data_IF_601832380409
#
_entry.id   IF_601832380409
#
_cell.length_a   1.000
_cell.length_b   1.000
_cell.length_c   1.000
_cell.angle_alpha   90.00
_cell.angle_beta   90.00
_cell.angle_gamma   90.00
#
_symmetry.space_group_name_H-M   'P 1'
#
loop_
_entity.id
_entity.type
_entity.pdbx_description
1 polymer ?
#
# COMPACT_ATOMS: atom_id res chain seq x y z
N UNK A 1 18.03 -10.15 26.46
CA UNK A 1 17.99 -8.71 26.25
C UNK A 1 17.88 -8.01 25.02
N UNK A 2 16.74 -7.82 24.45
CA UNK A 2 16.94 -6.61 23.61
C UNK A 2 15.99 -5.78 23.97
N UNK A 3 16.73 -4.32 23.85
CA UNK A 3 16.52 -3.13 24.21
C UNK A 3 15.49 -2.76 23.25
N UNK A 4 13.86 -2.34 22.76
CA UNK A 4 13.08 -1.92 22.08
C UNK A 4 13.24 -0.42 22.60
N UNK A 5 13.40 0.05 21.43
CA UNK A 5 13.97 1.97 21.78
C UNK A 5 12.26 2.63 21.38
N UNK A 6 11.87 3.09 22.64
CA UNK A 6 10.56 4.07 22.50
C UNK A 6 10.21 5.15 21.79
N UNK A 7 9.30 4.83 21.12
CA UNK A 7 9.37 5.82 19.77
C UNK A 7 8.57 6.57 20.66
N UNK A 8 8.40 7.50 21.61
CA UNK A 8 6.56 7.89 22.36
C UNK A 8 5.58 7.93 21.48
N UNK A 9 4.52 6.89 22.42
CA UNK A 9 3.15 6.78 21.80
C UNK A 9 2.15 7.28 22.72
N UNK A 10 1.75 9.06 22.46
CA UNK A 10 1.19 9.54 23.05
C UNK A 10 -0.15 8.87 23.28
N UNK A 11 -0.89 8.29 24.43
CA UNK A 11 -2.03 7.40 24.82
C UNK A 11 -2.83 8.96 24.45
N UNK A 12 -4.12 8.40 23.64
CA UNK A 12 -5.54 8.24 24.19
C UNK A 12 -6.71 8.01 22.94
N UNK A 13 -6.64 6.68 22.77
CA UNK A 13 -7.52 6.08 21.97
C UNK A 13 -6.75 4.59 21.95
N UNK A 14 -7.44 3.41 22.31
CA UNK A 14 -7.38 1.65 22.41
C UNK A 14 -6.97 1.61 20.81
N UNK A 15 -6.42 2.23 20.09
CA UNK A 15 -6.06 1.52 18.60
C UNK A 15 -4.42 0.61 19.03
N UNK A 16 -4.80 -0.50 18.39
CA UNK A 16 -3.60 -1.08 17.67
C UNK A 16 -3.18 -1.16 16.65
N UNK A 17 -2.87 -1.41 15.42
CA UNK A 17 -3.16 -2.02 14.14
C UNK A 17 -2.46 -2.92 14.35
N UNK A 18 -3.31 -4.30 14.43
CA UNK A 18 -2.78 -5.70 13.99
C UNK A 18 -3.41 -6.34 12.54
N UNK A 19 -2.70 -6.54 11.67
CA UNK A 19 -2.81 -7.29 10.37
C UNK A 19 -2.08 -7.00 9.55
N UNK A 20 -1.36 -8.57 9.81
CA UNK A 20 -1.17 -8.77 7.54
C UNK A 20 -1.48 -10.22 7.59
N UNK A 21 -1.57 -10.72 6.29
CA UNK A 21 -1.84 -11.93 6.45
C UNK A 21 -3.01 -12.16 6.13
N UNK A 22 -4.46 -12.37 4.61
CA UNK A 22 -5.38 -13.14 4.32
C UNK A 22 -4.51 -13.63 3.01
N UNK A 23 -3.83 -15.26 2.65
CA UNK A 23 -3.67 -15.58 1.43
C UNK A 23 -4.97 -16.52 0.88
N UNK A 24 -5.44 -15.97 0.25
CA UNK A 24 -6.54 -16.96 -0.66
C UNK A 24 -5.36 -17.55 -2.00
N UNK A 25 -5.68 -18.68 -1.59
CA UNK A 25 -5.26 -19.86 -2.67
C UNK A 25 -6.14 -20.10 -3.89
N UNK A 26 -5.98 -19.30 -5.23
CA UNK A 26 -6.69 -19.54 -6.40
C UNK A 26 -5.91 -20.60 -7.06
N UNK A 27 -6.29 -21.85 -7.28
CA UNK A 27 -5.80 -23.00 -7.98
C UNK A 27 -5.98 -22.50 -9.37
N UNK A 28 -5.25 -21.47 -9.99
CA UNK A 28 -4.21 -21.55 -11.18
C UNK A 28 -2.49 -20.87 -10.82
N UNK A 29 -2.97 -19.63 -10.23
CA UNK A 29 -1.48 -18.87 -9.71
C UNK A 29 -1.97 -18.28 -8.17
N UNK A 30 -1.05 -18.59 -7.23
CA UNK A 30 -1.24 -18.05 -5.85
C UNK A 30 -1.00 -16.65 -5.76
N UNK A 31 -1.97 -15.74 -6.11
CA UNK A 31 -1.75 -14.67 -5.96
C UNK A 31 -1.96 -13.98 -4.69
N UNK A 32 -0.82 -13.35 -3.71
CA UNK A 32 -1.21 -13.16 -2.42
C UNK A 32 -1.91 -12.09 -2.68
N UNK A 33 -3.10 -12.07 -1.82
CA UNK A 33 -4.14 -10.46 -1.52
C UNK A 33 -3.42 -9.86 -0.21
N UNK A 34 -3.15 -8.92 0.05
CA UNK A 34 -3.21 -8.18 1.60
C UNK A 34 -4.24 -7.04 1.40
N UNK A 35 -5.23 -7.00 2.21
CA UNK A 35 -6.28 -6.13 2.75
C UNK A 35 -5.92 -5.15 4.22
N UNK A 36 -6.28 -4.31 4.47
CA UNK A 36 -6.15 -3.09 5.75
C UNK A 36 -7.34 -3.94 6.90
N UNK A 37 -7.04 -4.42 8.04
CA UNK A 37 -8.01 -4.15 8.75
C UNK A 37 -7.44 -3.48 10.16
N UNK A 38 -8.67 -2.57 10.65
CA UNK A 38 -8.25 -2.26 11.74
C UNK A 38 -9.12 -3.12 12.98
N UNK A 39 -8.41 -3.64 14.13
CA UNK A 39 -8.43 -4.22 15.20
C UNK A 39 -8.70 -3.49 16.34
N UNK A 40 -9.93 -3.22 17.24
CA UNK A 40 -10.24 -2.96 18.13
C UNK A 40 -9.72 -3.72 19.48
N UNK A 41 -8.74 -3.37 19.89
CA UNK A 41 -7.84 -4.38 21.24
C UNK A 41 -9.48 -4.88 22.05
N UNK A 42 -9.60 -3.91 22.80
CA UNK A 42 -11.12 -3.83 24.08
C UNK A 42 -12.24 -4.69 23.72
N UNK A 43 -12.45 -4.45 22.80
CA UNK A 43 -13.88 -5.17 22.11
C UNK A 43 -13.76 -6.09 21.49
N UNK A 44 -12.18 -6.30 20.71
CA UNK A 44 -12.43 -7.43 19.92
C UNK A 44 -12.77 -7.29 18.45
N UNK A 45 -13.66 -5.61 18.08
CA UNK A 45 -14.27 -5.35 17.11
C UNK A 45 -13.04 -5.47 16.01
N UNK A 46 -13.48 -6.14 14.48
CA UNK A 46 -12.57 -5.61 13.04
C UNK A 46 -13.66 -4.94 12.79
N UNK A 47 -13.07 -3.66 11.90
CA UNK A 47 -13.41 -2.82 10.77
C UNK A 47 -12.28 -2.85 9.80
N UNK A 48 -13.30 -3.84 8.39
CA UNK A 48 -12.18 -3.76 7.06
C UNK A 48 -11.80 -2.39 6.58
N UNK A 49 -11.20 -1.92 6.17
CA UNK A 49 -10.63 -0.91 5.12
C UNK A 49 -10.19 -0.52 3.99
N UNK A 50 -9.59 -1.43 3.48
CA UNK A 50 -10.03 -2.14 2.34
C UNK A 50 -10.34 -2.94 1.85
N UNK A 51 -10.84 -3.71 0.28
CA UNK A 51 -11.13 -4.56 -0.21
C UNK A 51 -10.62 -5.26 -1.59
N UNK A 52 -10.78 -5.96 -2.19
CA UNK A 52 -10.41 -6.38 -3.60
C UNK A 52 -9.21 -7.28 -3.93
N UNK A 53 -8.72 -7.30 -5.32
CA UNK A 53 -7.91 -8.23 -5.46
C UNK A 53 -6.02 -7.80 -5.16
N UNK A 54 -6.41 -6.75 -5.42
CA UNK A 54 -4.75 -5.65 -4.59
C UNK A 54 -4.24 -6.19 -3.46
N UNK A 55 -3.18 -5.99 -3.32
CA UNK A 55 -2.02 -6.00 -2.23
C UNK A 55 -1.68 -4.52 -1.87
N UNK A 56 -2.48 -4.51 -0.11
CA UNK A 56 -2.16 -3.54 0.63
C UNK A 56 -1.12 -3.65 1.68
N UNK A 57 -0.48 -2.50 1.77
CA UNK A 57 0.54 -3.33 2.68
C UNK A 57 1.26 -2.03 3.28
N UNK A 58 2.03 -1.66 4.31
CA UNK A 58 2.77 -1.06 5.02
C UNK A 58 1.57 -0.05 5.66
N UNK A 59 0.85 -0.12 6.68
CA UNK A 59 -0.08 1.32 7.19
C UNK A 59 0.87 2.30 7.47
N UNK A 60 0.47 2.91 7.81
CA UNK A 60 1.25 4.49 8.68
C UNK A 60 0.05 5.27 8.68
N UNK A 61 -0.15 5.40 10.10
CA UNK A 61 -0.99 6.77 11.05
C UNK A 61 -0.95 8.09 10.49
N UNK A 62 -1.07 8.96 10.24
CA UNK A 62 -0.94 10.35 9.89
C UNK A 62 -0.74 10.93 11.41
N UNK A 63 0.64 11.36 11.83
CA UNK A 63 0.42 12.38 13.29
C UNK A 63 -0.82 12.77 13.68
N UNK A 64 -2.16 13.33 13.13
CA UNK A 64 -2.97 14.00 13.12
C UNK A 64 -4.37 12.87 13.49
N UNK A 65 -3.67 11.36 13.25
CA UNK A 65 -4.44 10.37 13.49
C UNK A 65 -6.18 9.98 12.08
N UNK A 66 -6.05 10.91 11.58
CA UNK A 66 -7.27 10.93 10.28
C UNK A 66 -7.31 10.15 9.33
N UNK A 67 -5.89 9.64 9.24
CA UNK A 67 -5.20 9.09 7.98
C UNK A 67 -4.29 8.18 7.94
N UNK A 68 -4.92 7.21 6.82
CA UNK A 68 -4.16 6.14 7.02
C UNK A 68 -3.19 6.01 5.55
N UNK A 69 -1.54 6.09 5.77
CA UNK A 69 -1.36 6.01 4.16
C UNK A 69 -0.71 4.47 3.93
N UNK A 70 -0.69 4.46 2.86
CA UNK A 70 -0.64 2.84 2.58
C UNK A 70 0.24 2.79 1.36
N UNK A 71 0.70 1.74 1.21
CA UNK A 71 1.72 0.93 -0.34
C UNK A 71 -0.16 -0.12 -1.06
N UNK A 72 -0.22 0.26 -2.15
CA UNK A 72 -1.44 -0.32 -2.74
C UNK A 72 -0.70 -0.68 -4.57
N UNK A 73 -0.85 -1.70 -4.89
CA UNK A 73 -0.70 -1.73 -6.47
C UNK A 73 -2.22 -2.33 -6.85
N UNK A 74 -3.33 -1.21 -6.72
CA UNK A 74 -4.29 -1.59 -6.67
C UNK A 74 -4.59 -1.13 -8.78
N UNK A 75 -4.11 0.08 -9.07
CA UNK A 75 -3.61 0.51 -9.90
C UNK A 75 -2.72 0.02 -11.40
N UNK A 76 -1.63 -0.99 -10.65
CA UNK A 76 -0.57 -1.33 -11.48
C UNK A 76 -0.16 -2.69 -10.39
N UNK A 77 -0.42 -3.72 -10.71
CA UNK A 77 -0.10 -4.95 -10.39
C UNK A 77 1.92 -5.34 -10.28
N UNK A 78 2.13 -4.38 -10.94
CA UNK A 78 3.92 -4.17 -10.58
C UNK A 78 4.57 -3.09 -10.15
N UNK A 79 3.26 -1.95 -10.10
CA UNK A 79 3.99 -0.35 -9.61
C UNK A 79 3.59 -0.26 -8.20
N UNK A 80 3.32 -0.57 -6.94
CA UNK A 80 3.14 -0.34 -6.13
C UNK A 80 2.99 1.64 -6.01
N UNK A 81 1.83 2.16 -5.39
CA UNK A 81 1.98 3.45 -5.18
C UNK A 81 1.86 3.68 -3.74
N UNK A 82 1.54 4.66 -3.11
CA UNK A 82 1.19 5.25 -2.16
C UNK A 82 -0.02 5.76 -2.20
N UNK A 83 -0.92 5.70 -1.31
CA UNK A 83 -2.33 5.78 -1.24
C UNK A 83 -2.58 6.45 0.24
N UNK A 84 -3.50 7.27 0.10
CA UNK A 84 -4.59 7.79 1.56
C UNK A 84 -5.54 6.71 1.43
N UNK A 85 -6.12 6.50 2.49
CA UNK A 85 -7.08 6.32 3.68
C UNK A 85 -7.86 7.17 4.58
N UNK A 86 -8.71 7.91 4.87
CA UNK A 86 -9.35 8.26 5.63
C UNK A 86 -10.01 7.37 6.54
N UNK A 87 -9.58 7.69 8.02
CA UNK A 87 -10.10 7.14 8.90
C UNK A 87 -11.32 6.34 9.44
N UNK A 88 -12.14 7.86 8.95
CA UNK A 88 -13.91 7.19 9.30
C UNK A 88 -14.14 6.21 7.89
N UNK A 89 -13.45 6.02 7.10
CA UNK A 89 -13.58 5.21 5.75
C UNK A 89 -13.57 5.68 4.43
N UNK A 90 -14.30 5.48 3.80
CA UNK A 90 -14.10 5.85 2.11
C UNK A 90 -13.18 5.28 1.37
N UNK A 91 -13.11 6.09 -0.16
CA UNK A 91 -11.90 5.52 -1.09
C UNK A 91 -11.14 6.01 -0.99
N UNK A 92 -9.74 5.54 -0.83
CA UNK A 92 -8.30 5.59 -0.95
C UNK A 92 -8.09 6.33 -2.49
N UNK A 93 -7.47 7.84 -1.88
CA UNK A 93 -6.41 8.52 -2.80
C UNK A 93 -5.32 8.05 -2.95
N UNK A 94 -5.04 8.25 -4.12
CA UNK A 94 -3.71 8.03 -4.65
C UNK A 94 -2.71 8.85 -4.63
N UNK A 95 -1.79 9.12 -4.09
CA UNK A 95 -0.83 10.32 -3.63
C UNK A 95 -0.01 10.11 -4.74
N UNK A 96 0.79 9.16 -4.76
CA UNK A 96 1.94 9.00 -6.01
C UNK A 96 1.90 8.48 -7.03
N UNK A 97 2.25 8.74 -7.79
CA UNK A 97 2.81 8.37 -9.33
C UNK A 97 4.13 8.19 -10.31
N UNK A 98 4.41 7.64 -9.20
CA UNK A 98 6.68 7.34 -9.89
C UNK A 98 6.54 5.85 -10.00
N UNK A 99 7.27 5.91 -11.17
CA UNK A 99 8.19 4.94 -11.57
C UNK A 99 9.42 4.00 -11.38
N UNK A 100 9.50 3.18 -10.27
CA UNK A 100 10.19 2.19 -9.34
C UNK A 100 9.61 2.04 -8.18
N UNK A 101 10.71 1.58 -7.04
CA UNK A 101 10.30 0.72 -5.87
C UNK A 101 10.10 1.79 -4.58
N UNK A 102 9.28 1.59 -3.93
CA UNK A 102 8.78 2.02 -2.49
C UNK A 102 9.44 1.13 -1.94
N UNK A 103 10.71 1.42 -0.87
CA UNK A 103 11.54 0.69 -0.28
C UNK A 103 10.56 0.99 1.59
N UNK A 104 11.01 2.33 1.49
CA UNK A 104 10.22 2.74 2.98
C UNK A 104 9.84 4.33 2.77
N UNK A 105 8.74 4.76 4.04
CA UNK A 105 8.34 6.18 3.82
C UNK A 105 7.71 6.08 5.37
N UNK A 106 7.86 7.60 5.62
CA UNK A 106 7.05 7.79 7.10
C UNK A 106 6.64 9.38 6.57
N UNK A 107 5.53 9.36 7.47
CA UNK A 107 4.91 10.86 7.70
C UNK A 107 6.27 12.29 8.23
N UNK A 108 6.10 13.29 7.96
CA UNK A 108 6.76 14.37 8.77
C UNK A 108 5.68 14.61 10.21
N UNK A 109 6.58 14.92 11.06
CA UNK A 109 5.40 15.12 12.97
C UNK A 109 4.71 15.96 12.61
N UNK A 110 4.48 17.33 11.40
CA UNK A 110 3.61 17.91 11.45
C UNK A 110 2.20 17.18 10.44
N UNK A 111 2.32 16.05 9.90
CA UNK A 111 1.13 15.39 8.80
C UNK A 111 0.99 15.85 7.51
N UNK A 112 2.06 17.41 6.92
CA UNK A 112 2.01 17.90 5.76
C UNK A 112 2.75 17.06 5.04
N UNK A 113 3.65 16.18 4.96
CA UNK A 113 4.71 15.69 4.59
C UNK A 113 5.20 14.55 4.37
N UNK A 114 5.95 13.47 3.73
CA UNK A 114 5.88 12.51 3.79
C UNK A 114 8.19 12.48 3.26
N UNK A 115 8.44 11.70 3.95
CA UNK A 115 9.75 11.35 3.41
C UNK A 115 9.32 9.78 2.55
N UNK A 116 10.56 9.55 1.86
CA UNK A 116 10.05 7.91 0.65
C UNK A 116 11.61 7.36 0.57
N UNK A 117 11.96 6.40 0.50
CA UNK A 117 12.88 5.68 0.36
C UNK A 117 12.68 5.28 -1.11
N UNK A 118 13.05 5.88 -2.54
CA UNK A 118 12.62 5.04 -3.56
C UNK A 118 13.59 5.31 -4.52
N UNK A 119 13.47 4.02 -5.17
CA UNK A 119 14.63 3.53 -6.15
C UNK A 119 13.78 3.65 -7.34
N UNK A 120 14.31 4.52 -7.98
CA UNK A 120 13.75 4.68 -9.45
C UNK A 120 14.40 3.45 -10.67
N UNK A 121 13.41 3.43 -11.51
CA UNK A 121 13.55 2.08 -12.24
C UNK A 121 14.82 2.80 -13.38
N UNK A 122 15.48 2.05 -13.88
CA UNK A 122 16.33 2.51 -15.09
C UNK A 122 15.26 2.76 -16.14
N UNK A 123 15.58 4.02 -16.78
CA UNK A 123 15.14 4.22 -18.25
C UNK A 123 14.84 3.32 -19.14
N UNK A 124 16.05 2.30 -19.71
CA UNK A 124 16.66 1.49 -20.22
C UNK A 124 15.59 0.15 -19.99
N UNK A 125 14.94 -0.30 -18.89
CA UNK A 125 14.18 -0.92 -18.83
C UNK A 125 12.45 -0.42 -18.95
N UNK A 126 12.29 0.76 -18.53
CA UNK A 126 11.03 1.66 -18.79
C UNK A 126 10.30 1.35 -20.47
N UNK A 127 11.79 1.85 -21.20
CA UNK A 127 11.79 1.52 -22.88
C UNK A 127 11.22 0.39 -23.62
N UNK A 128 12.08 -0.89 -22.57
CA UNK A 128 11.93 -2.00 -22.83
C UNK A 128 10.50 -2.75 -23.15
N UNK A 129 9.55 -2.34 -21.45
CA UNK A 129 8.44 -2.66 -21.22
C UNK A 129 7.54 -2.15 -22.11
N UNK A 130 7.41 -0.47 -22.27
CA UNK A 130 6.78 0.12 -23.08
C UNK A 130 6.79 -0.71 -24.37
N UNK A 131 7.96 -0.51 -24.78
CA UNK A 131 8.10 -1.24 -26.67
C UNK A 131 7.39 -2.83 -26.73
N UNK A 132 7.87 -3.46 -25.49
CA UNK A 132 7.13 -5.11 -25.61
C UNK A 132 5.76 -4.75 -25.86
N UNK A 133 5.03 -4.20 -24.28
CA UNK A 133 3.87 -4.20 -24.26
C UNK A 133 3.29 -3.11 -25.59
N UNK A 134 3.79 -2.19 -25.90
CA UNK A 134 3.31 -1.74 -27.63
C UNK A 134 3.17 -3.28 -28.52
N UNK A 135 4.31 -3.85 -28.84
CA UNK A 135 4.21 -5.01 -28.95
C UNK A 135 3.07 -6.25 -29.02
N UNK A 136 3.00 -6.64 -27.90
CA UNK A 136 1.93 -7.28 -27.25
C UNK A 136 0.32 -6.86 -27.84
N UNK A 137 0.05 -5.38 -27.30
CA UNK A 137 -0.84 -4.60 -28.02
C UNK A 137 -1.14 -4.81 -29.39
N UNK A 138 0.09 -4.73 -30.57
CA UNK A 138 -0.25 -4.52 -31.75
C UNK A 138 -0.44 -6.44 -32.08
N UNK A 139 0.52 -7.20 -31.52
CA UNK A 139 -0.32 -8.66 -31.71
C UNK A 139 -1.66 -8.92 -31.19
N UNK A 140 -2.19 -8.50 -30.31
CA UNK A 140 -3.56 -8.71 -29.70
C UNK A 140 -4.50 -7.93 -30.92
N UNK A 141 -3.94 -7.08 -31.99
CA UNK A 141 -4.95 -6.30 -32.70
C UNK A 141 -5.50 -7.06 -34.32
N UNK A 142 -4.55 -8.16 -34.56
CA UNK A 142 -4.89 -9.13 -35.66
C UNK A 142 -5.87 -10.16 -35.21
N UNK A 143 -6.68 -9.97 -35.83
CA UNK A 143 -8.20 -11.03 -36.11
C UNK A 143 -9.23 -10.21 -35.93
N UNK A 144 -9.50 -9.47 -37.19
CA UNK A 144 -10.87 -9.86 -37.49
C UNK A 144 -10.60 -9.48 -39.15
#
# INVERSE_FOLDING_TARGET
>A
MSHAIDSGCVHLTGWKICGQFSSTHKRERSKKISNLFLHEVETGKELVFTTGDQNDSSPKWSPDGKTIAFLSNRDNEKQPQIYLIPLNGGEAQKLTNLDGEFLSFSWSPDGKNFICEFRKKNPDTLEREKKMNLKTSWVSFRDR
#
